data_IF_761451202708
#
_entry.id   IF_761451202708
#
_cell.length_a   1.000
_cell.length_b   1.000
_cell.length_c   1.000
_cell.angle_alpha   90.00
_cell.angle_beta   90.00
_cell.angle_gamma   90.00
#
_symmetry.space_group_name_H-M   'P 1'
#
loop_
_entity.id
_entity.type
_entity.pdbx_description
1 polymer ?
#
# COMPACT_ATOMS: atom_id res chain seq x y z
N UNK A 1 9.73 -20.50 5.60
CA UNK A 1 8.91 -19.99 4.60
C UNK A 1 7.79 -19.52 4.62
N UNK A 2 6.69 -20.02 4.91
CA UNK A 2 5.26 -19.74 5.07
C UNK A 2 4.64 -18.75 6.56
N UNK A 3 5.91 -18.73 7.39
CA UNK A 3 5.56 -17.56 8.26
C UNK A 3 6.30 -16.10 7.73
N UNK A 4 7.05 -16.66 6.41
CA UNK A 4 7.91 -15.26 5.76
C UNK A 4 6.78 -14.36 5.01
N UNK A 5 6.15 -15.43 4.36
CA UNK A 5 5.24 -15.56 3.31
C UNK A 5 4.15 -14.58 3.97
N UNK A 6 3.58 -15.01 4.87
CA UNK A 6 2.28 -14.21 5.68
C UNK A 6 2.13 -12.59 6.02
N UNK A 7 3.66 -12.45 6.16
CA UNK A 7 4.32 -11.02 6.69
C UNK A 7 4.40 -10.40 5.20
N UNK A 8 4.86 -10.99 4.47
CA UNK A 8 5.06 -10.13 2.74
C UNK A 8 3.41 -9.95 2.45
N UNK A 9 2.51 -11.08 2.79
CA UNK A 9 1.15 -10.72 2.74
C UNK A 9 0.44 -9.49 3.32
N UNK A 10 0.53 -9.81 4.79
CA UNK A 10 0.32 -8.55 5.63
C UNK A 10 0.76 -7.11 5.03
N UNK A 11 2.03 -7.07 4.39
CA UNK A 11 2.77 -5.67 3.61
C UNK A 11 1.68 -5.57 2.08
N UNK A 12 1.75 -6.62 1.31
CA UNK A 12 0.69 -5.91 0.47
C UNK A 12 -0.70 -5.62 0.98
N UNK A 13 -1.13 -5.87 2.13
CA UNK A 13 -2.81 -5.14 2.36
C UNK A 13 -2.12 -3.92 3.44
N UNK A 14 -1.21 -3.81 3.88
CA UNK A 14 -1.27 -2.54 4.15
C UNK A 14 -0.73 -1.56 3.01
N UNK A 15 -0.05 -1.82 1.89
CA UNK A 15 -0.08 -0.97 0.65
C UNK A 15 -1.36 -0.75 -0.24
N UNK A 16 -2.67 -1.84 -0.34
CA UNK A 16 -3.86 -1.69 -0.90
C UNK A 16 -4.44 -0.62 0.05
N UNK A 17 -4.17 -0.60 1.55
CA UNK A 17 -4.95 0.06 2.35
C UNK A 17 -4.63 1.56 2.33
N UNK A 18 -3.17 1.30 2.05
CA UNK A 18 -3.04 3.14 1.61
C UNK A 18 -3.71 3.92 0.33
N UNK A 19 -3.01 2.90 -0.70
CA UNK A 19 -3.95 3.07 -1.94
C UNK A 19 -5.45 3.46 -2.04
N UNK A 20 -6.21 2.80 -1.48
CA UNK A 20 -7.49 2.71 -1.03
C UNK A 20 -7.82 4.13 -0.52
N UNK A 21 -7.27 4.65 0.65
CA UNK A 21 -7.42 5.77 1.39
C UNK A 21 -6.90 6.83 0.71
N UNK A 22 -6.30 6.94 0.08
CA UNK A 22 -5.96 8.11 -0.92
C UNK A 22 -7.06 8.42 -2.21
N UNK A 23 -7.54 7.00 -2.66
CA UNK A 23 -8.69 7.24 -3.65
C UNK A 23 -10.22 7.27 -3.07
N UNK A 24 -10.38 7.00 -1.96
CA UNK A 24 -11.79 7.45 -0.75
C UNK A 24 -11.37 8.80 -0.50
N UNK A 25 -10.30 9.45 -0.10
CA UNK A 25 -9.82 10.93 0.29
C UNK A 25 -10.37 11.66 -0.92
N UNK A 26 -9.85 11.19 -2.29
CA UNK A 26 -10.37 12.13 -3.35
C UNK A 26 -11.55 11.90 -3.71
N UNK A 27 -12.44 10.79 -4.01
CA UNK A 27 -13.69 10.91 -3.77
C UNK A 27 -14.77 11.87 -3.28
N UNK A 28 -14.14 12.21 -1.85
CA UNK A 28 -14.84 12.38 -1.11
C UNK A 28 -14.75 14.14 -0.82
N UNK A 29 -13.11 14.22 -1.13
CA UNK A 29 -13.32 15.56 -1.39
C UNK A 29 -14.15 16.60 -2.45
N UNK A 30 -14.03 15.19 -3.56
CA UNK A 30 -14.66 15.72 -5.18
C UNK A 30 -16.02 15.90 -4.39
N UNK A 31 -16.80 14.93 -3.45
CA UNK A 31 -18.17 15.52 -3.46
C UNK A 31 -18.85 15.82 -2.43
N UNK A 32 -17.33 16.84 -1.28
CA UNK A 32 -17.58 17.84 -0.39
C UNK A 32 -17.55 18.94 -1.29
N UNK A 33 -16.86 19.41 -2.11
CA UNK A 33 -17.04 20.63 -2.96
C UNK A 33 -17.92 20.64 -3.87
N UNK A 34 -18.57 19.19 -4.27
CA UNK A 34 -19.24 19.56 -4.93
C UNK A 34 -21.12 20.14 -4.10
N UNK A 35 -21.30 19.23 -3.57
CA UNK A 35 -22.06 20.28 -1.84
C UNK A 35 -21.96 21.18 -2.07
N UNK A 36 -20.98 21.89 -1.67
CA UNK A 36 -20.40 23.24 -0.79
C UNK A 36 -21.11 24.17 -2.27
N UNK A 37 -20.70 23.64 -3.32
CA UNK A 37 -20.44 24.55 -4.62
C UNK A 37 -22.48 24.89 -4.37
N UNK A 38 -22.83 23.83 -4.77
CA UNK A 38 -24.44 23.31 -4.93
C UNK A 38 -24.90 24.52 -3.79
N UNK A 39 -24.80 24.55 -2.49
CA UNK A 39 -25.50 25.67 -1.34
C UNK A 39 -24.72 26.89 -1.49
N UNK A 40 -23.53 27.35 -2.27
CA UNK A 40 -23.73 28.56 -2.80
C UNK A 40 -24.55 28.66 -3.68
N UNK A 41 -25.74 28.42 -4.43
CA UNK A 41 -26.70 28.71 -5.61
C UNK A 41 -27.59 29.58 -5.07
N UNK A 42 -28.33 30.09 -5.73
CA UNK A 42 -29.85 31.16 -5.64
C UNK A 42 -30.51 30.16 -4.06
N UNK A 43 -31.18 30.67 -3.31
CA UNK A 43 -31.56 29.99 -1.86
C UNK A 43 -30.74 28.60 -1.34
N UNK A 44 -29.32 28.29 -1.55
CA UNK A 44 -28.81 27.54 -0.55
C UNK A 44 -28.02 28.23 0.41
N UNK A 45 -27.27 27.55 1.30
CA UNK A 45 -27.16 27.74 2.63
C UNK A 45 -26.18 28.72 2.59
N UNK A 46 -25.09 28.90 1.39
CA UNK A 46 -23.98 29.71 1.58
C UNK A 46 -23.91 30.70 0.13
N UNK A 47 -25.81 31.21 -0.13
CA UNK A 47 -25.73 31.79 -1.18
C UNK A 47 -25.11 33.10 -1.38
N UNK A 48 -24.80 33.36 0.00
CA UNK A 48 -23.38 34.68 -0.26
C UNK A 48 -22.35 34.44 -0.80
N UNK A 49 -21.93 32.94 -0.79
CA UNK A 49 -20.30 33.00 -0.96
C UNK A 49 -20.58 32.49 -2.60
N UNK A 50 -19.48 32.85 -3.71
CA UNK A 50 -19.35 32.53 -5.02
C UNK A 50 -18.76 30.96 -4.94
N UNK A 51 -19.00 30.31 -6.16
CA UNK A 51 -18.32 28.93 -6.11
C UNK A 51 -16.32 29.03 -6.25
N UNK A 52 -16.09 29.82 -5.97
CA UNK A 52 -14.89 29.72 -6.13
C UNK A 52 -14.14 30.08 -4.89
N UNK A 53 -14.93 30.69 -4.32
CA UNK A 53 -14.50 30.98 -2.18
C UNK A 53 -14.68 29.93 -1.48
N UNK A 54 -15.48 28.78 -2.58
CA UNK A 54 -15.26 27.49 -1.57
C UNK A 54 -14.16 26.62 -2.55
N UNK A 55 -13.42 26.51 -3.63
CA UNK A 55 -12.36 26.46 -4.11
C UNK A 55 -11.00 26.85 -2.86
N UNK A 56 -11.27 27.99 -3.12
CA UNK A 56 -10.06 28.89 -1.93
C UNK A 56 -10.06 28.41 -0.95
N UNK A 57 -11.57 28.59 0.12
CA UNK A 57 -11.67 27.79 1.05
C UNK A 57 -10.89 25.86 1.45
N UNK A 58 -11.23 25.68 0.73
CA UNK A 58 -10.96 23.81 0.46
C UNK A 58 -9.55 23.56 0.34
N UNK A 59 -8.71 24.85 -0.38
CA UNK A 59 -7.34 24.63 -1.25
C UNK A 59 -6.45 25.52 0.47
N UNK A 60 -7.20 26.08 1.44
CA UNK A 60 -6.61 26.75 2.40
C UNK A 60 -6.46 25.70 3.40
N UNK A 61 -7.34 24.78 3.46
CA UNK A 61 -7.13 23.86 4.46
C UNK A 61 -6.70 22.15 4.15
N UNK A 62 -6.05 22.29 2.72
CA UNK A 62 -5.71 21.43 2.23
C UNK A 62 -3.98 21.34 2.62
N UNK A 63 -3.96 20.17 2.57
CA UNK A 63 -2.16 20.01 3.03
C UNK A 63 -1.20 19.69 1.63
N UNK A 64 -1.58 19.59 0.34
CA UNK A 64 -1.37 19.73 -0.96
C UNK A 64 -2.49 20.17 -2.06
N UNK A 65 -1.70 20.93 -3.28
CA UNK A 65 -2.72 20.90 -4.27
C UNK A 65 -1.98 20.25 -5.67
N UNK A 66 -1.96 19.80 -6.21
CA UNK A 66 -1.43 18.62 -7.34
C UNK A 66 -2.43 18.27 -8.38
N UNK A 67 -2.07 19.28 -9.04
CA UNK A 67 -3.08 18.77 -10.97
C UNK A 67 -4.51 19.42 -10.75
N UNK A 68 -4.63 20.06 -10.17
CA UNK A 68 -5.75 20.79 -9.91
C UNK A 68 -7.08 19.79 -8.77
N UNK A 69 -6.20 18.82 -8.02
CA UNK A 69 -7.07 18.35 -7.02
C UNK A 69 -6.49 18.61 -5.70
N UNK A 70 -7.12 19.05 -4.47
CA UNK A 70 -6.57 18.77 -3.18
C UNK A 70 -6.69 17.92 -2.35
N UNK A 71 -5.85 17.82 -1.67
CA UNK A 71 -5.45 16.21 -0.90
C UNK A 71 -5.44 17.10 0.69
N UNK A 72 -5.63 16.08 1.45
CA UNK A 72 -6.01 16.40 2.74
C UNK A 72 -4.67 15.47 3.38
N UNK A 73 -3.93 14.73 3.15
CA UNK A 73 -2.75 13.65 3.29
C UNK A 73 -2.05 14.35 2.18
N UNK A 74 -0.49 13.79 3.11
CA UNK A 74 0.74 14.15 2.03
C UNK A 74 0.61 12.92 0.98
N UNK A 75 0.90 13.23 -0.42
CA UNK A 75 0.44 12.37 -1.65
C UNK A 75 2.07 12.21 -1.49
N UNK A 76 3.37 12.92 -1.21
CA UNK A 76 4.49 12.21 -1.39
C UNK A 76 5.12 11.33 -0.72
N UNK A 77 4.62 11.92 0.93
CA UNK A 77 4.64 10.97 1.90
C UNK A 77 4.16 9.44 1.86
N UNK A 78 3.21 9.45 1.40
CA UNK A 78 2.34 8.15 0.92
C UNK A 78 2.96 7.37 -0.20
N UNK A 79 3.36 8.32 -1.14
CA UNK A 79 4.02 7.21 -2.56
C UNK A 79 5.33 7.08 -1.86
N UNK A 80 5.94 7.50 -1.04
CA UNK A 80 7.49 6.75 -0.63
C UNK A 80 6.90 5.93 0.42
N UNK A 81 6.23 5.82 1.15
CA UNK A 81 5.54 4.59 2.23
C UNK A 81 5.48 3.42 1.26
N UNK A 82 4.06 3.63 -0.11
CA UNK A 82 4.05 2.42 -0.96
C UNK A 82 5.71 1.88 -1.15
N UNK A 83 6.22 3.13 -2.19
CA UNK A 83 7.63 1.95 -2.34
C UNK A 83 8.56 1.57 -1.44
N UNK A 84 8.40 2.01 -0.29
CA UNK A 84 9.00 1.20 0.99
C UNK A 84 8.91 0.13 0.75
N UNK A 85 7.43 -0.10 1.27
CA UNK A 85 7.28 -1.19 1.68
C UNK A 85 6.95 -2.30 0.16
N UNK A 86 6.81 -2.07 -0.73
CA UNK A 86 6.57 -2.50 -2.08
C UNK A 86 8.49 -3.35 -1.75
N UNK A 87 9.35 -2.16 -1.59
CA UNK A 87 10.64 -2.99 -1.95
C UNK A 87 11.00 -3.94 -0.61
N UNK A 88 10.52 -3.57 0.88
CA UNK A 88 10.43 -4.86 1.74
C UNK A 88 9.74 -5.83 1.63
N UNK A 89 8.63 -5.94 0.55
CA UNK A 89 7.69 -6.89 0.43
C UNK A 89 8.60 -8.10 -0.38
N UNK A 90 9.55 -7.37 -0.93
CA UNK A 90 10.44 -8.49 -2.43
C UNK A 90 11.52 -8.61 -1.96
N UNK A 91 11.99 -7.99 -0.69
CA UNK A 91 13.30 -8.20 0.02
C UNK A 91 12.73 -9.98 0.63
N UNK A 92 11.38 -9.76 1.84
CA UNK A 92 11.00 -11.04 2.59
C UNK A 92 10.51 -11.90 1.78
N UNK A 93 9.88 -11.64 0.17
CA UNK A 93 10.11 -12.96 -0.56
C UNK A 93 11.15 -13.87 -0.82
N UNK A 94 12.11 -12.59 -1.46
CA UNK A 94 13.38 -13.46 -1.66
C UNK A 94 13.99 -14.17 -0.40
N UNK A 95 13.99 -13.89 0.83
CA UNK A 95 14.45 -14.09 1.97
C UNK A 95 14.08 -15.41 2.16
N UNK A 96 12.28 -15.84 2.40
CA UNK A 96 11.71 -16.79 1.97
C UNK A 96 11.96 -17.98 0.82
N UNK A 97 12.58 -17.35 -0.36
CA UNK A 97 12.98 -18.64 -0.77
C UNK A 97 14.17 -19.07 -0.39
N UNK A 98 15.39 -17.86 -0.21
CA UNK A 98 16.58 -18.60 0.23
C UNK A 98 16.27 -19.91 1.45
N UNK A 99 15.45 -19.40 2.59
CA UNK A 99 15.23 -20.50 3.41
C UNK A 99 14.44 -21.52 2.73
N UNK A 100 13.45 -21.56 1.84
CA UNK A 100 13.34 -22.97 1.16
C UNK A 100 14.29 -23.88 0.44
N UNK A 101 14.97 -22.84 -0.12
CA UNK A 101 16.17 -23.62 -1.19
C UNK A 101 16.88 -24.38 0.00
N UNK A 102 17.59 -23.74 0.90
CA UNK A 102 18.60 -24.23 1.91
C UNK A 102 17.91 -25.19 2.63
N UNK A 103 16.90 -25.86 2.52
CA UNK A 103 16.05 -26.19 3.91
C UNK A 103 16.19 -27.90 2.68
N UNK A 104 15.47 -27.26 1.40
CA UNK A 104 15.50 -28.58 0.72
C UNK A 104 16.81 -28.98 0.28
N UNK A 105 17.66 -28.45 0.23
CA UNK A 105 19.20 -28.72 -0.20
C UNK A 105 19.73 -29.63 0.78
N UNK A 106 19.25 -28.97 2.50
CA UNK A 106 19.93 -30.11 3.80
C UNK A 106 19.03 -31.29 3.52
N UNK A 107 17.84 -31.01 3.32
CA UNK A 107 17.17 -32.49 3.15
C UNK A 107 17.76 -33.37 2.09
N UNK A 108 18.06 -32.77 0.77
CA UNK A 108 18.39 -34.07 -0.33
C UNK A 108 19.89 -34.49 0.27
N UNK A 109 21.08 -33.53 0.39
CA UNK A 109 22.14 -34.28 1.24
C UNK A 109 21.82 -35.39 2.06
N UNK A 110 21.03 -35.03 3.10
CA UNK A 110 20.48 -36.02 4.02
C UNK A 110 20.01 -37.23 3.57
N UNK A 111 19.08 -36.89 2.64
CA UNK A 111 18.97 -37.95 2.03
C UNK A 111 20.20 -39.06 1.31
N UNK A 112 20.90 -38.65 -0.25
CA UNK A 112 21.82 -38.79 -0.28
C UNK A 112 22.84 -39.44 0.82
N UNK A 113 23.27 -38.93 1.89
CA UNK A 113 23.57 -39.78 2.77
C UNK A 113 23.42 -41.00 3.61
N UNK A 114 22.31 -40.88 3.89
CA UNK A 114 21.31 -42.45 3.98
C UNK A 114 21.82 -42.86 3.33
N UNK A 115 21.26 -42.97 1.66
CA UNK A 115 21.33 -44.01 0.70
C UNK A 115 22.53 -44.72 0.84
N UNK A 116 24.32 -43.74 0.54
CA UNK A 116 25.32 -44.02 1.17
C UNK A 116 25.75 -44.96 1.80
N UNK A 117 25.09 -44.75 2.97
CA UNK A 117 25.72 -45.53 4.12
C UNK A 117 24.56 -46.88 4.16
N UNK A 118 23.39 -47.00 3.76
CA UNK A 118 23.12 -48.10 3.08
C UNK A 118 23.50 -49.12 2.24
N UNK A 119 23.59 -48.88 1.38
CA UNK A 119 24.66 -49.05 0.45
C UNK A 119 25.63 -49.37 0.59
N UNK A 120 26.75 -49.31 2.07
CA UNK A 120 27.36 -49.58 2.60
C UNK A 120 27.59 -50.67 3.71
N UNK A 121 26.45 -50.93 4.33
CA UNK A 121 26.35 -51.81 5.12
C UNK A 121 25.41 -53.22 4.21
N UNK A 122 25.18 -53.24 2.94
CA UNK A 122 24.51 -54.28 2.51
C UNK A 122 25.74 -54.87 1.59
N UNK A 123 26.98 -54.91 2.02
CA UNK A 123 27.82 -55.09 0.74
C UNK A 123 29.13 -56.00 2.30
#
# INVERSE_FOLDING_TARGET
>A
AKEIQKISDILSDIIRNIERFQQQEEEEVAKLKSQLKHETGPGGKYHLLEEHEVDEAIREVAKISQNGRDYFHDVQLAEELIHLLRKKQKELIHFGDDIAYAANSLRDKDNQLVTNFEGLVAR
#
